data_IF_817696464479
#
_entry.id   IF_817696464479
#
_cell.length_a   1.000
_cell.length_b   1.000
_cell.length_c   1.000
_cell.angle_alpha   90.00
_cell.angle_beta   90.00
_cell.angle_gamma   90.00
#
_symmetry.space_group_name_H-M   'P 1'
#
loop_
_entity.id
_entity.type
_entity.pdbx_description
1 polymer ?
#
# COMPACT_ATOMS: atom_id res chain seq x y z
N UNK A 1 21.95 7.16 -0.46
CA UNK A 1 20.82 6.90 -1.46
C UNK A 1 19.53 6.97 -1.33
N UNK A 2 19.49 5.90 0.31
CA UNK A 2 17.74 6.02 0.67
C UNK A 2 16.94 6.61 1.45
N UNK A 3 17.47 8.23 1.57
CA UNK A 3 16.89 9.38 2.44
C UNK A 3 16.51 9.85 1.10
N UNK A 4 17.46 9.80 0.19
CA UNK A 4 16.59 10.99 -1.02
C UNK A 4 15.60 10.30 -1.90
N UNK A 5 15.16 9.45 -1.84
CA UNK A 5 13.92 8.97 -2.91
C UNK A 5 12.94 9.29 -1.55
N UNK A 6 13.15 8.40 -0.12
CA UNK A 6 11.81 9.06 0.56
C UNK A 6 11.30 10.06 0.87
N UNK A 7 12.46 10.99 1.02
CA UNK A 7 12.08 12.76 0.99
C UNK A 7 11.27 13.06 -0.33
N UNK A 8 11.65 12.53 -1.36
CA UNK A 8 10.73 12.99 -2.56
C UNK A 8 9.45 12.69 -2.68
N UNK A 9 9.91 11.01 -2.24
CA UNK A 9 8.25 10.03 -2.52
C UNK A 9 7.62 11.18 -1.53
N UNK A 10 7.81 11.21 -0.55
CA UNK A 10 6.70 12.21 1.03
C UNK A 10 6.44 13.80 0.41
N UNK A 11 7.24 14.05 -0.48
CA UNK A 11 6.49 15.50 -1.15
C UNK A 11 5.05 15.48 -2.05
N UNK A 12 5.67 14.55 -2.61
CA UNK A 12 4.27 14.41 -4.07
C UNK A 12 3.56 13.57 -3.79
N UNK A 13 3.55 13.04 -2.57
CA UNK A 13 2.05 11.61 -1.89
C UNK A 13 1.46 11.84 -0.99
N UNK A 14 1.30 11.50 -0.80
CA UNK A 14 -0.77 11.20 0.19
C UNK A 14 -0.33 10.21 1.63
N UNK A 15 -0.70 10.49 2.85
CA UNK A 15 -0.64 9.80 3.66
C UNK A 15 -1.27 7.90 3.28
N UNK A 16 -2.33 8.23 2.43
CA UNK A 16 -2.79 6.74 2.03
C UNK A 16 -1.62 5.78 1.70
N UNK A 17 -0.81 6.89 0.15
CA UNK A 17 0.24 6.12 -0.27
C UNK A 17 1.35 5.90 0.70
N UNK A 18 2.01 6.49 1.60
CA UNK A 18 2.90 6.32 2.58
C UNK A 18 2.39 5.03 3.40
N UNK A 19 1.35 5.05 3.51
CA UNK A 19 1.00 3.99 4.46
C UNK A 19 1.05 2.09 3.26
N UNK A 20 0.62 2.30 2.30
CA UNK A 20 0.51 1.38 1.38
C UNK A 20 2.09 1.20 0.90
N UNK A 21 2.73 1.78 0.49
CA UNK A 21 4.45 1.70 0.12
C UNK A 21 5.34 1.27 1.09
N UNK A 22 4.88 1.53 2.91
CA UNK A 22 5.90 1.46 3.56
C UNK A 22 5.33 -0.53 3.98
N UNK A 23 4.07 -0.32 4.16
CA UNK A 23 3.68 -2.13 4.13
C UNK A 23 4.24 -2.75 2.89
N UNK A 24 3.83 -2.63 1.76
CA UNK A 24 4.34 -3.32 1.11
C UNK A 24 5.90 -3.20 0.59
N UNK A 25 6.86 -2.18 0.95
CA UNK A 25 7.90 -2.44 0.86
C UNK A 25 8.62 -3.38 2.46
N UNK A 26 8.23 -2.93 3.38
CA UNK A 26 8.46 -4.14 4.39
C UNK A 26 8.31 -5.40 3.71
N UNK A 27 7.13 -6.07 2.89
CA UNK A 27 7.07 -7.26 2.81
C UNK A 27 7.76 -7.51 1.63
N UNK A 28 8.75 -6.44 1.00
CA UNK A 28 9.65 -6.82 0.01
C UNK A 28 10.89 -6.85 0.52
N UNK A 29 11.31 -6.36 1.82
CA UNK A 29 12.52 -6.56 1.75
C UNK A 29 12.40 -8.34 2.99
N UNK A 30 11.37 -8.66 3.33
CA UNK A 30 11.21 -9.78 4.70
C UNK A 30 11.58 -10.54 2.98
N UNK A 31 10.92 -11.11 1.62
CA UNK A 31 11.24 -11.61 0.91
C UNK A 31 12.70 -11.59 0.55
N UNK A 32 13.34 -10.41 0.25
CA UNK A 32 14.69 -10.12 0.11
C UNK A 32 15.95 -11.09 0.75
N UNK A 33 15.17 -10.49 2.11
CA UNK A 33 16.17 -11.10 3.67
C UNK A 33 15.74 -12.85 3.40
N UNK A 34 14.44 -13.47 2.92
CA UNK A 34 14.64 -14.96 2.79
C UNK A 34 14.69 -15.03 1.63
N UNK A 35 15.27 -14.40 0.40
CA UNK A 35 16.30 -15.19 -0.60
C UNK A 35 17.22 -15.31 -0.50
N UNK A 36 18.06 -14.03 0.55
CA UNK A 36 19.24 -14.19 0.84
C UNK A 36 19.90 -15.63 1.65
N UNK A 37 18.21 -15.72 2.92
CA UNK A 37 18.91 -17.29 3.76
C UNK A 37 19.13 -18.19 2.45
N UNK A 38 17.71 -18.45 1.72
CA UNK A 38 17.68 -19.80 1.10
C UNK A 38 18.83 -19.87 -0.16
N UNK A 39 19.61 -18.77 -0.15
CA UNK A 39 21.07 -18.86 -0.90
C UNK A 39 22.19 -18.85 -0.38
N UNK A 40 22.14 -18.58 1.04
CA UNK A 40 23.43 -18.97 1.96
C UNK A 40 23.29 -20.56 2.35
N UNK A 41 22.06 -20.85 2.38
CA UNK A 41 22.14 -22.49 2.74
C UNK A 41 22.03 -23.83 0.99
N UNK A 42 21.95 -22.92 -0.10
CA UNK A 42 22.35 -23.70 -1.10
C UNK A 42 20.54 -24.44 -1.15
N UNK A 43 19.55 -23.85 -0.42
CA UNK A 43 17.99 -24.75 -0.46
C UNK A 43 17.74 -24.81 -2.09
N UNK A 44 17.31 -25.96 -2.57
CA UNK A 44 16.41 -26.06 -3.40
C UNK A 44 14.71 -25.97 -3.28
N UNK A 45 14.65 -25.07 -3.61
CA UNK A 45 13.05 -24.63 -3.72
C UNK A 45 12.27 -25.27 -4.77
N UNK A 46 10.94 -26.10 -4.25
CA UNK A 46 10.07 -26.40 -5.38
C UNK A 46 9.61 -25.01 -5.93
N UNK A 47 8.92 -24.98 -7.05
CA UNK A 47 7.76 -24.35 -7.70
C UNK A 47 7.29 -23.20 -6.86
N UNK A 48 6.56 -24.06 -6.28
CA UNK A 48 5.19 -23.71 -5.35
C UNK A 48 6.03 -22.47 -4.04
N UNK A 49 7.20 -23.25 -3.79
CA UNK A 49 7.90 -22.32 -2.51
C UNK A 49 8.54 -20.97 -2.88
N UNK A 50 9.37 -21.78 -3.98
CA UNK A 50 10.00 -19.93 -5.09
C UNK A 50 8.79 -18.80 -5.60
N UNK A 51 7.64 -19.28 -5.96
CA UNK A 51 7.17 -18.35 -6.51
C UNK A 51 6.37 -17.97 -5.37
N UNK A 52 5.85 -18.81 -3.88
CA UNK A 52 5.83 -17.68 -3.05
C UNK A 52 6.54 -16.35 -2.41
N UNK A 53 8.27 -16.76 -2.13
CA UNK A 53 9.52 -15.55 -2.27
C UNK A 53 9.37 -14.83 -2.82
N UNK A 54 9.36 -15.62 -4.28
CA UNK A 54 9.35 -14.52 -5.87
C UNK A 54 8.27 -13.32 -5.51
N UNK A 55 7.29 -13.50 -5.35
CA UNK A 55 5.83 -12.37 -5.35
C UNK A 55 6.12 -11.54 -4.19
N UNK A 56 7.38 -12.33 -3.52
CA UNK A 56 7.68 -11.23 -2.40
C UNK A 56 8.67 -9.87 -2.71
N UNK A 57 9.72 -10.41 -3.59
CA UNK A 57 10.78 -10.14 -4.12
C UNK A 57 10.88 -9.43 -5.71
N UNK A 58 9.82 -9.61 -6.16
CA UNK A 58 9.25 -8.67 -7.74
C UNK A 58 9.52 -7.20 -7.47
N UNK A 59 8.85 -6.76 -6.24
CA UNK A 59 9.14 -5.21 -5.93
C UNK A 59 7.16 -4.92 -6.93
N UNK A 60 6.88 -5.26 -7.19
CA UNK A 60 5.53 -4.92 -7.79
C UNK A 60 4.76 -4.42 -7.12
N UNK A 61 4.65 -4.64 -5.88
CA UNK A 61 3.46 -4.12 -4.97
C UNK A 61 3.72 -2.63 -4.50
N UNK A 62 5.10 -2.27 -4.13
CA UNK A 62 5.59 -0.92 -3.92
C UNK A 62 5.57 0.09 -5.13
N UNK A 63 5.71 -0.38 -6.14
CA UNK A 63 5.39 0.01 -7.69
C UNK A 63 4.41 0.65 -7.94
N UNK A 64 3.10 -0.35 -7.62
CA UNK A 64 1.58 -0.07 -7.78
C UNK A 64 1.52 0.61 -6.96
N UNK A 65 1.92 1.35 -5.44
CA UNK A 65 1.76 2.50 -5.13
C UNK A 65 1.80 3.67 -5.43
N UNK A 66 2.74 3.94 -6.34
CA UNK A 66 3.48 4.88 -7.04
C UNK A 66 1.80 5.56 -8.12
N UNK A 67 1.75 4.38 -9.07
CA UNK A 67 0.32 4.54 -9.62
C UNK A 67 -1.20 4.93 -9.26
N UNK A 68 -1.18 4.71 -7.59
CA UNK A 68 -2.47 5.08 -6.94
C UNK A 68 -2.46 6.39 -6.14
N UNK A 69 -1.15 7.64 -6.85
CA UNK A 69 -0.81 8.91 -6.14
C UNK A 69 -2.34 9.58 -6.60
N UNK A 70 -2.06 9.86 -7.57
CA UNK A 70 -3.41 10.85 -8.16
C UNK A 70 -4.38 9.83 -8.18
N UNK A 71 -5.39 8.65 -7.95
CA UNK A 71 -6.39 8.44 -7.47
C UNK A 71 -6.49 8.60 -5.73
N UNK A 72 -5.39 8.19 -4.87
CA UNK A 72 -5.58 9.15 -3.58
C UNK A 72 -5.87 10.72 -3.85
N UNK A 73 -5.17 11.15 -4.65
CA UNK A 73 -5.58 12.55 -4.48
C UNK A 73 -6.56 13.09 -5.09
N UNK A 74 -7.44 12.45 -6.32
CA UNK A 74 -8.91 12.40 -6.37
C UNK A 74 -10.09 12.32 -5.28
N UNK A 75 -9.79 11.52 -4.49
CA UNK A 75 -10.42 11.14 -3.01
C UNK A 75 -10.47 12.21 -2.30
N UNK A 76 -9.04 12.60 -1.87
CA UNK A 76 -9.17 13.50 -0.88
C UNK A 76 -10.06 14.77 -1.46
N UNK A 77 -9.82 15.24 -2.72
CA UNK A 77 -10.54 16.26 -3.72
C UNK A 77 -11.59 16.25 -3.61
N UNK A 78 -12.39 14.74 -3.73
CA UNK A 78 -14.26 14.74 -3.24
C UNK A 78 -14.53 15.09 -2.07
N UNK A 79 -13.79 15.00 -1.12
CA UNK A 79 -14.18 15.97 0.06
C UNK A 79 -15.17 15.06 0.34
N UNK A 80 -14.68 13.60 0.84
CA UNK A 80 -15.24 12.75 1.79
C UNK A 80 -16.42 12.36 1.33
N UNK A 81 -16.73 12.14 0.33
CA UNK A 81 -17.89 11.27 -0.21
C UNK A 81 -18.28 10.84 1.10
N UNK A 82 -19.28 11.14 1.77
CA UNK A 82 -20.08 9.94 2.84
C UNK A 82 -20.67 8.65 1.71
N UNK A 83 -19.89 7.50 2.73
CA UNK A 83 -20.80 6.12 2.24
C UNK A 83 -22.29 6.80 2.33
N UNK A 84 -23.34 5.98 1.44
CA UNK A 84 -24.47 6.07 1.04
C UNK A 84 -25.22 5.87 2.41
N UNK A 85 -24.41 4.72 3.73
CA UNK A 85 -25.07 4.80 4.24
C UNK A 85 -25.27 6.03 5.74
N UNK A 86 -23.97 6.92 5.43
CA UNK A 86 -23.39 7.90 6.23
C UNK A 86 -24.67 9.35 5.94
N UNK A 87 -24.85 9.30 4.51
CA UNK A 87 -26.14 9.96 3.78
C UNK A 87 -27.51 9.48 4.70
N UNK A 88 -27.80 8.60 4.62
CA UNK A 88 -29.07 8.00 5.11
C UNK A 88 -29.20 8.61 6.61
N UNK A 89 -27.88 7.92 7.43
CA UNK A 89 -27.92 8.47 8.89
C UNK A 89 -28.80 10.26 9.36
N UNK A 90 -28.06 11.24 7.97
CA UNK A 90 -28.11 12.50 8.33
C UNK A 90 -29.51 12.68 7.91
N UNK A 91 -29.82 12.41 7.04
CA UNK A 91 -31.67 12.29 6.41
C UNK A 91 -32.44 11.58 8.05
N UNK A 92 -32.18 11.02 8.33
CA UNK A 92 -32.96 10.25 9.77
C UNK A 92 -33.29 10.82 10.81
N UNK A 93 -31.66 11.63 11.09
CA UNK A 93 -31.58 12.31 12.23
C UNK A 93 -32.19 13.85 12.20
N UNK A 94 -32.73 14.41 10.92
CA UNK A 94 -33.33 15.94 10.77
C UNK A 94 -34.92 15.47 11.30
N UNK A 95 -35.67 14.42 11.77
CA UNK A 95 -37.13 14.58 11.45
C UNK A 95 -37.53 14.46 12.95
N UNK A 96 -36.78 14.78 13.99
CA UNK A 96 -37.22 14.69 15.47
C UNK A 96 -37.15 16.19 15.70
N UNK A 97 -38.07 17.42 15.32
CA UNK A 97 -38.04 18.82 15.84
C UNK A 97 -39.59 19.03 15.26
N UNK A 98 -40.51 18.44 16.17
CA UNK A 98 -42.27 19.48 16.28
C UNK A 98 -42.42 18.92 17.63
#
# INVERSE_FOLDING_TARGET
MHNRFWIRATTISTNSFQRRFLASWEHYLKGTAQQAEDRSCSHICTVSSYLKVRRQTIGVMPSLAFFQIEMDKALLKDGGRKSSLEVEMDIVGGHNMT
#
